data_IF_901029271304
#
_entry.id   IF_901029271304
#
_cell.length_a   1.000
_cell.length_b   1.000
_cell.length_c   1.000
_cell.angle_alpha   90.00
_cell.angle_beta   90.00
_cell.angle_gamma   90.00
#
_symmetry.space_group_name_H-M   'P 1'
#
loop_
_entity.id
_entity.type
_entity.pdbx_description
1 polymer ?
#
# COMPACT_ATOMS: atom_id res chain seq x y z
N UNK A 1 1.73 -31.56 72.57
CA UNK A 1 2.53 -32.87 71.50
C UNK A 1 0.80 -33.37 71.64
N UNK A 2 0.88 -34.02 70.31
CA UNK A 2 0.12 -34.02 69.09
C UNK A 2 -1.41 -34.13 69.86
N UNK A 3 -2.62 -33.89 68.58
CA UNK A 3 -2.98 -34.41 67.67
C UNK A 3 -4.54 -33.14 67.24
N UNK A 4 -4.53 -32.91 65.87
CA UNK A 4 -5.43 -32.33 64.72
C UNK A 4 -5.80 -34.01 64.54
N UNK A 5 -7.14 -33.83 63.94
CA UNK A 5 -7.94 -33.78 62.49
C UNK A 5 -9.22 -33.46 62.64
N UNK A 6 -9.75 -31.82 62.04
CA UNK A 6 -10.46 -31.20 62.32
C UNK A 6 -11.25 -32.05 60.78
N UNK A 7 -12.58 -32.58 61.26
CA UNK A 7 -13.41 -33.34 60.27
C UNK A 7 -14.71 -32.26 59.90
N UNK A 8 -14.95 -31.70 59.13
CA UNK A 8 -16.12 -31.21 58.52
C UNK A 8 -16.07 -30.84 57.24
N UNK A 9 -17.08 -31.79 56.48
CA UNK A 9 -17.13 -31.62 55.46
C UNK A 9 -18.03 -30.89 54.69
N UNK A 10 -17.64 -29.37 53.88
CA UNK A 10 -18.77 -28.41 53.85
C UNK A 10 -18.92 -29.04 52.16
N UNK A 11 -20.03 -29.63 51.45
CA UNK A 11 -20.47 -30.02 50.42
C UNK A 11 -21.00 -28.31 49.75
N UNK A 12 -20.48 -27.76 48.24
CA UNK A 12 -20.83 -26.63 48.11
C UNK A 12 -22.13 -27.06 47.27
N UNK A 13 -22.77 -26.14 47.83
CA UNK A 13 -24.36 -25.67 47.15
C UNK A 13 -24.69 -25.18 45.45
N UNK A 14 -24.96 -26.45 44.75
CA UNK A 14 -24.97 -25.53 43.43
C UNK A 14 -26.23 -24.67 43.27
N UNK A 15 -25.51 -23.63 42.81
CA UNK A 15 -26.65 -22.50 42.42
C UNK A 15 -27.19 -22.41 40.95
N UNK A 16 -27.96 -22.38 40.63
CA UNK A 16 -27.89 -22.70 39.04
C UNK A 16 -28.07 -21.30 38.27
N UNK A 17 -27.34 -20.79 37.49
CA UNK A 17 -27.81 -19.92 36.52
C UNK A 17 -26.93 -18.39 36.44
N UNK A 18 -25.78 -18.56 35.83
CA UNK A 18 -25.42 -17.64 34.85
C UNK A 18 -24.50 -18.18 33.54
N UNK A 19 -25.00 -17.77 32.82
CA UNK A 19 -24.59 -18.67 31.45
C UNK A 19 -23.88 -17.10 30.87
N UNK A 20 -22.79 -16.72 31.63
CA UNK A 20 -21.78 -16.20 30.91
C UNK A 20 -20.80 -16.20 29.68
N UNK A 21 -21.52 -15.64 28.71
CA UNK A 21 -21.02 -16.15 27.42
C UNK A 21 -19.58 -15.90 27.55
N UNK A 22 -18.79 -16.48 27.05
CA UNK A 22 -17.07 -16.41 26.94
C UNK A 22 -16.95 -15.14 26.08
N UNK A 23 -15.62 -14.05 26.41
CA UNK A 23 -15.82 -13.01 25.65
C UNK A 23 -15.08 -13.88 24.35
N UNK A 24 -15.23 -13.34 22.65
CA UNK A 24 -14.91 -13.79 22.09
C UNK A 24 -13.22 -13.76 21.41
N UNK A 25 -12.84 -14.96 21.71
CA UNK A 25 -11.24 -15.09 21.38
C UNK A 25 -11.11 -14.60 20.70
N UNK A 26 -9.92 -13.17 20.13
CA UNK A 26 -9.17 -13.39 18.89
C UNK A 26 -8.59 -13.92 18.31
N UNK A 27 -8.45 -14.08 16.59
CA UNK A 27 -7.85 -14.84 16.38
C UNK A 27 -6.40 -14.87 16.08
N UNK A 28 -5.56 -15.71 17.18
CA UNK A 28 -4.33 -15.77 17.17
C UNK A 28 -3.58 -16.49 15.72
N UNK A 29 -3.27 -15.57 15.12
CA UNK A 29 -2.34 -16.06 13.27
C UNK A 29 -1.43 -16.69 13.80
N UNK A 30 -1.28 -18.16 13.50
CA UNK A 30 -0.04 -18.80 14.07
C UNK A 30 0.89 -19.26 12.59
N UNK A 31 2.20 -17.96 13.02
CA UNK A 31 3.44 -17.92 12.14
C UNK A 31 3.93 -19.27 11.92
N UNK A 32 4.64 -19.62 10.64
CA UNK A 32 5.25 -21.01 10.23
C UNK A 32 6.20 -21.18 11.05
N UNK A 33 6.40 -20.23 12.20
CA UNK A 33 7.40 -21.42 13.09
C UNK A 33 7.02 -21.43 14.63
N UNK A 34 5.40 -21.78 14.76
CA UNK A 34 4.90 -21.85 15.92
C UNK A 34 5.36 -20.95 17.01
N UNK A 35 5.79 -19.65 16.97
CA UNK A 35 5.59 -18.93 17.75
C UNK A 35 4.31 -17.80 17.59
N UNK A 36 3.68 -17.05 19.06
CA UNK A 36 2.56 -16.44 18.29
C UNK A 36 2.95 -15.38 18.39
N UNK A 37 2.59 -14.24 17.38
CA UNK A 37 3.07 -13.09 16.98
C UNK A 37 2.37 -11.88 18.20
N UNK A 38 2.98 -12.05 19.05
CA UNK A 38 2.97 -10.67 19.84
C UNK A 38 2.78 -9.17 18.65
N UNK A 39 1.38 -8.20 19.02
CA UNK A 39 0.82 -7.58 18.93
C UNK A 39 2.06 -6.37 18.74
N UNK A 40 3.63 -6.69 18.78
CA UNK A 40 4.97 -6.24 18.78
C UNK A 40 5.03 -5.13 17.15
N UNK A 41 4.23 -3.95 17.21
CA UNK A 41 5.42 -3.42 16.27
C UNK A 41 5.02 -3.42 14.92
N UNK A 42 4.26 -3.34 14.06
CA UNK A 42 4.23 -2.98 12.75
C UNK A 42 4.47 -2.08 12.66
N UNK A 43 5.82 -1.27 12.68
CA UNK A 43 6.44 -0.41 12.07
C UNK A 43 5.71 -0.49 10.72
N UNK A 44 5.71 0.80 10.25
CA UNK A 44 5.46 1.08 8.69
C UNK A 44 6.64 0.75 8.01
N UNK A 45 7.35 0.24 7.90
CA UNK A 45 8.47 0.23 6.94
C UNK A 45 8.06 0.71 5.88
N UNK A 46 8.65 1.96 5.47
CA UNK A 46 7.65 2.58 4.47
C UNK A 46 7.54 1.71 3.64
N UNK A 47 7.13 1.72 2.24
CA UNK A 47 6.63 1.12 1.36
C UNK A 47 8.33 1.76 -0.11
N UNK A 48 8.65 0.39 0.31
CA UNK A 48 10.33 0.57 -0.61
C UNK A 48 10.04 0.25 -1.89
N UNK A 49 9.39 0.77 -2.39
CA UNK A 49 9.37 0.77 -3.95
C UNK A 49 10.57 0.33 -4.53
N UNK A 50 10.71 -0.63 -5.20
CA UNK A 50 11.70 -1.65 -5.46
C UNK A 50 12.28 -0.54 -7.38
N UNK A 51 12.75 0.12 -7.10
CA UNK A 51 13.13 1.14 -8.26
C UNK A 51 13.67 0.53 -8.94
N UNK A 52 13.77 0.68 -10.18
CA UNK A 52 14.64 0.16 -11.04
C UNK A 52 15.82 1.32 -11.17
N UNK A 53 16.94 1.57 -11.46
CA UNK A 53 18.50 2.90 -11.01
C UNK A 53 17.71 3.48 -12.28
N UNK A 54 18.20 4.58 -11.51
CA UNK A 54 17.82 6.39 -12.58
C UNK A 54 16.70 7.15 -12.14
N UNK A 55 15.81 6.54 -10.92
CA UNK A 55 15.17 7.52 -10.74
C UNK A 55 15.34 9.09 -9.95
N UNK A 56 15.81 9.90 -10.50
CA UNK A 56 16.90 11.15 -9.66
C UNK A 56 15.25 12.04 -8.52
N UNK A 57 16.02 12.69 -7.84
CA UNK A 57 15.26 13.44 -6.91
C UNK A 57 14.95 15.09 -7.28
N UNK A 58 13.74 15.29 -7.83
CA UNK A 58 13.30 17.07 -7.66
C UNK A 58 12.44 17.01 -6.63
N UNK A 59 12.55 18.29 -6.73
CA UNK A 59 11.90 19.70 -5.39
C UNK A 59 10.45 19.36 -5.31
N UNK A 60 10.36 19.29 -3.62
CA UNK A 60 9.19 19.03 -3.50
C UNK A 60 7.80 19.91 -3.51
N UNK A 61 7.91 21.29 -4.46
CA UNK A 61 7.15 22.23 -4.75
C UNK A 61 6.78 22.00 -6.12
N UNK A 62 6.67 20.54 -6.54
CA UNK A 62 5.75 20.19 -7.79
C UNK A 62 4.72 19.55 -7.75
N UNK A 63 4.24 19.40 -6.33
CA UNK A 63 3.48 17.95 -6.52
C UNK A 63 1.94 18.38 -6.61
N UNK A 64 1.02 17.42 -7.27
CA UNK A 64 -0.47 18.33 -7.29
C UNK A 64 -0.82 18.19 -5.87
N UNK A 65 -1.75 19.15 -5.77
CA UNK A 65 -2.45 19.47 -4.86
C UNK A 65 -3.28 18.59 -4.38
N UNK A 66 -4.19 18.28 -5.42
CA UNK A 66 -5.23 17.13 -5.74
C UNK A 66 -4.99 16.00 -6.28
N UNK A 67 -3.79 14.98 -6.04
CA UNK A 67 -3.34 14.19 -6.78
C UNK A 67 -4.22 12.65 -6.80
N UNK A 68 -4.21 13.09 -8.35
CA UNK A 68 -5.26 11.65 -9.22
C UNK A 68 -4.77 10.57 -10.16
N UNK A 69 -4.35 10.01 -9.80
CA UNK A 69 -4.71 8.28 -10.44
C UNK A 69 -4.88 8.33 -11.82
N UNK A 70 -4.12 8.30 -13.06
CA UNK A 70 -4.75 7.77 -14.43
C UNK A 70 -4.73 6.68 -14.55
N UNK A 71 -5.79 6.67 -15.75
CA UNK A 71 -5.80 5.16 -15.48
C UNK A 71 -5.21 4.20 -16.37
N UNK A 72 -3.89 3.63 -15.50
CA UNK A 72 -3.14 2.83 -15.99
C UNK A 72 -3.99 1.52 -15.50
N UNK A 73 -3.00 0.30 -15.76
CA UNK A 73 -3.49 -1.28 -15.58
C UNK A 73 -2.28 -1.62 -14.62
N UNK A 74 -3.24 -2.57 -13.41
CA UNK A 74 -2.74 -2.79 -12.16
C UNK A 74 -3.38 -4.16 -12.12
N UNK A 75 -2.08 -4.65 -11.84
CA UNK A 75 -2.24 -6.27 -12.01
C UNK A 75 -1.75 -7.11 -10.84
N UNK A 76 -1.90 -7.65 -9.77
CA UNK A 76 -1.51 -8.42 -8.59
C UNK A 76 -0.88 -9.53 -9.45
N UNK A 77 0.94 -9.33 -8.76
CA UNK A 77 1.52 -11.02 -9.18
C UNK A 77 2.50 -11.37 -7.99
N UNK A 78 2.71 -12.07 -8.29
CA UNK A 78 3.66 -12.89 -6.95
C UNK A 78 5.02 -13.14 -7.62
N UNK A 79 6.27 -12.54 -7.43
CA UNK A 79 7.39 -12.81 -7.44
C UNK A 79 8.41 -12.95 -6.29
N UNK A 80 9.00 -14.18 -6.55
CA UNK A 80 9.97 -14.40 -5.43
C UNK A 80 9.42 -14.50 -4.02
N UNK A 81 7.91 -15.17 -3.75
CA UNK A 81 7.32 -14.85 -2.49
C UNK A 81 6.77 -13.87 -2.03
N UNK A 82 6.93 -12.85 -2.69
CA UNK A 82 6.25 -11.25 -2.50
C UNK A 82 5.07 -10.95 -3.56
N UNK A 83 3.98 -10.34 -2.67
CA UNK A 83 3.08 -10.14 -3.35
C UNK A 83 3.44 -8.15 -3.82
N UNK A 84 3.41 -8.56 -5.49
CA UNK A 84 3.27 -7.21 -5.65
C UNK A 84 2.28 -6.71 -6.71
N UNK A 85 2.27 -5.11 -7.13
CA UNK A 85 1.34 -5.03 -8.32
C UNK A 85 2.21 -4.57 -8.90
N UNK A 86 1.57 -4.93 -10.36
CA UNK A 86 2.80 -4.49 -11.49
C UNK A 86 1.79 -3.30 -12.31
N UNK A 87 2.29 -2.30 -12.36
CA UNK A 87 1.74 -0.89 -13.05
C UNK A 87 2.12 -1.30 -14.61
N UNK A 88 1.33 -0.79 -15.60
CA UNK A 88 1.54 -0.75 -16.57
C UNK A 88 0.83 -0.01 -17.63
N UNK A 89 1.28 0.64 -18.44
CA UNK A 89 0.67 2.41 -19.10
C UNK A 89 -0.05 1.81 -20.49
N UNK A 90 -0.75 1.52 -21.05
CA UNK A 90 -1.58 1.22 -22.23
C UNK A 90 -1.06 2.74 -22.82
N UNK A 91 -0.89 3.40 -22.99
CA UNK A 91 -0.51 4.50 -23.33
C UNK A 91 0.87 4.55 -23.91
N UNK A 92 1.57 3.77 -23.26
CA UNK A 92 3.40 3.91 -23.46
C UNK A 92 4.24 5.11 -22.85
N UNK A 93 3.42 6.63 -22.30
CA UNK A 93 4.23 7.61 -21.49
C UNK A 93 5.55 6.88 -19.97
N UNK A 94 4.59 5.66 -19.54
CA UNK A 94 5.43 5.33 -19.13
C UNK A 94 6.74 4.39 -19.70
N UNK A 95 7.99 4.66 -19.50
CA UNK A 95 9.01 4.22 -20.16
C UNK A 95 9.28 2.37 -20.17
N UNK A 96 8.96 1.98 -18.85
CA UNK A 96 8.84 0.36 -18.53
C UNK A 96 7.46 0.47 -17.75
N UNK A 97 7.41 -1.09 -16.99
CA UNK A 97 6.52 -1.39 -16.15
C UNK A 97 6.64 -1.41 -14.73
N UNK A 98 6.33 -0.62 -13.88
CA UNK A 98 6.76 -0.86 -12.49
C UNK A 98 6.03 -1.84 -11.41
N UNK A 99 7.14 -2.26 -10.44
CA UNK A 99 6.67 -3.14 -9.24
C UNK A 99 6.08 -2.00 -8.16
N UNK A 100 5.39 -2.11 -7.58
CA UNK A 100 5.23 -1.79 -6.37
C UNK A 100 4.31 -2.92 -5.93
N UNK A 101 4.59 -2.44 -3.98
CA UNK A 101 4.18 -3.15 -3.06
C UNK A 101 2.80 -3.28 -3.07
N UNK A 102 2.31 -4.71 -2.74
CA UNK A 102 0.37 -4.60 -2.27
C UNK A 102 -0.16 -3.97 -1.53
N UNK A 103 0.82 -3.72 -0.20
CA UNK A 103 0.32 -2.97 0.73
C UNK A 103 -0.25 -1.75 0.46
N UNK A 104 0.46 -1.15 -1.00
CA UNK A 104 0.27 0.58 -1.24
C UNK A 104 -1.38 0.46 -2.45
N UNK A 105 -1.62 -0.42 -2.21
CA UNK A 105 -3.04 -0.81 -2.95
C UNK A 105 -4.49 0.58 -2.49
N UNK A 106 -4.35 0.55 -1.20
CA UNK A 106 -5.47 1.17 -0.24
C UNK A 106 -4.88 2.54 -0.61
N UNK A 107 -3.67 2.71 -0.56
CA UNK A 107 -3.43 4.16 -0.56
C UNK A 107 -3.73 4.69 -2.37
N UNK A 108 -3.23 3.56 -2.91
CA UNK A 108 -3.48 4.02 -4.99
C UNK A 108 -4.96 4.20 -5.15
N UNK A 109 -6.17 3.61 -4.24
CA UNK A 109 -7.37 4.30 -4.67
C UNK A 109 -7.94 5.31 -3.78
N UNK A 110 -6.91 6.00 -3.02
CA UNK A 110 -7.54 7.50 -2.31
C UNK A 110 -7.03 8.53 -3.17
N UNK A 111 -6.26 8.20 -4.62
CA UNK A 111 -5.78 8.99 -5.37
C UNK A 111 -6.63 8.96 -6.24
N UNK A 112 -7.95 9.76 -6.28
CA UNK A 112 -9.07 10.02 -6.92
C UNK A 112 -8.92 11.14 -7.81
N UNK A 113 -8.48 12.01 -7.04
CA UNK A 113 -8.04 13.64 -6.90
C UNK A 113 -9.13 14.04 -6.29
N UNK A 114 -10.28 13.52 -5.12
CA UNK A 114 -11.14 14.13 -4.28
C UNK A 114 -9.95 14.73 -3.21
N UNK A 115 -9.41 14.30 -2.49
CA UNK A 115 -8.48 14.91 -1.45
C UNK A 115 -7.45 15.59 -1.43
N UNK A 116 -7.07 16.47 -0.93
CA UNK A 116 -5.66 17.18 -1.07
C UNK A 116 -4.25 16.38 -0.62
N UNK A 117 -3.39 16.49 -0.74
CA UNK A 117 -1.73 16.39 -0.14
C UNK A 117 -2.36 16.84 1.07
N UNK A 118 -2.39 17.87 1.71
CA UNK A 118 -2.56 18.01 2.71
C UNK A 118 -3.38 17.52 3.91
N UNK A 119 -4.59 16.66 3.64
CA UNK A 119 -5.68 16.24 3.37
C UNK A 119 -5.13 14.31 4.26
N UNK A 120 -4.96 14.01 2.57
CA UNK A 120 -3.96 12.95 2.90
C UNK A 120 -3.14 12.30 3.94
N UNK A 121 -2.15 13.76 3.97
CA UNK A 121 -0.95 13.55 5.10
C UNK A 121 -1.49 13.31 6.04
N UNK A 122 -2.59 14.28 6.45
CA UNK A 122 -3.23 14.15 8.18
C UNK A 122 -3.83 13.03 8.41
N UNK A 123 -4.57 12.51 7.82
CA UNK A 123 -5.43 11.32 7.62
C UNK A 123 -4.62 9.90 7.74
N UNK A 124 -3.10 9.50 7.17
CA UNK A 124 -2.79 8.87 6.84
C UNK A 124 -1.54 9.01 8.38
N UNK A 125 -1.28 9.91 9.02
CA UNK A 125 -0.90 10.39 10.39
C UNK A 125 -1.93 10.07 11.32
N UNK A 126 -2.88 10.26 11.04
CA UNK A 126 -3.65 9.80 12.50
C UNK A 126 -4.47 8.55 12.01
N UNK A 127 -4.19 7.60 11.31
CA UNK A 127 -4.50 6.09 11.16
C UNK A 127 -3.71 5.76 11.58
N UNK A 128 -1.48 5.78 11.29
CA UNK A 128 -1.15 5.21 11.66
C UNK A 128 -0.41 5.33 13.47
N UNK A 129 -0.70 6.71 13.54
CA UNK A 129 -0.72 7.54 14.71
C UNK A 129 1.01 7.85 14.78
N UNK A 130 1.32 7.99 13.49
CA UNK A 130 3.02 8.15 12.90
C UNK A 130 3.11 9.30 12.35
N UNK A 131 3.69 10.65 12.93
CA UNK A 131 3.95 11.89 11.84
C UNK A 131 4.54 11.67 10.72
N UNK A 132 5.88 10.92 10.69
CA UNK A 132 6.73 10.59 9.60
C UNK A 132 5.88 9.97 8.57
N UNK A 133 4.64 9.01 8.63
CA UNK A 133 3.24 8.62 7.46
C UNK A 133 2.89 9.83 6.78
N UNK A 134 3.00 10.87 7.22
CA UNK A 134 2.58 11.91 6.65
C UNK A 134 3.60 12.74 5.70
N UNK A 135 4.85 12.92 6.24
CA UNK A 135 6.05 12.88 5.15
C UNK A 135 6.04 12.35 4.20
N UNK A 136 6.01 10.32 4.49
CA UNK A 136 6.10 9.73 4.06
C UNK A 136 4.76 10.03 2.54
N UNK A 137 3.89 9.96 2.67
CA UNK A 137 2.76 10.20 1.54
C UNK A 137 3.40 11.28 0.80
N UNK A 138 3.76 12.33 1.00
CA UNK A 138 4.20 13.89 -0.17
C UNK A 138 5.63 13.24 -0.57
N UNK A 139 6.19 12.48 -0.29
CA UNK A 139 7.13 11.78 -0.84
C UNK A 139 6.64 10.97 -1.77
N UNK A 140 5.75 9.87 -1.48
CA UNK A 140 5.30 8.51 -2.11
C UNK A 140 4.80 9.44 -3.14
N UNK A 141 4.17 10.78 -3.03
CA UNK A 141 2.96 11.19 -4.14
C UNK A 141 3.86 11.87 -5.30
N UNK A 142 5.00 12.08 -4.67
CA UNK A 142 6.15 12.95 -5.60
C UNK A 142 6.97 11.89 -6.56
N UNK A 143 7.06 10.35 -6.06
CA UNK A 143 7.34 9.54 -6.66
C UNK A 143 6.25 9.40 -7.71
N UNK A 144 5.27 8.92 -7.36
CA UNK A 144 3.90 8.72 -8.40
C UNK A 144 3.93 9.72 -9.48
N UNK A 145 3.94 10.89 -9.39
CA UNK A 145 4.65 12.34 -10.44
C UNK A 145 5.80 12.15 -11.00
N UNK A 146 6.62 11.89 -10.62
CA UNK A 146 8.31 11.81 -11.35
C UNK A 146 7.76 10.70 -12.21
N UNK A 147 7.11 9.37 -11.92
CA UNK A 147 7.03 8.22 -12.28
C UNK A 147 5.65 8.24 -13.86
N UNK A 148 5.32 9.75 -13.79
CA UNK A 148 3.96 9.80 -15.02
C UNK A 148 2.79 9.07 -14.53
N UNK A 149 2.41 8.63 -13.58
CA UNK A 149 1.13 7.51 -12.91
C UNK A 149 0.34 8.72 -12.21
N UNK A 150 0.44 9.86 -12.25
CA UNK A 150 -0.39 11.08 -12.12
C UNK A 150 -0.83 11.84 -13.24
N UNK A 151 -2.71 12.04 -13.14
CA UNK A 151 -3.00 13.39 -13.83
C UNK A 151 -2.34 14.53 -13.46
N UNK A 152 -1.18 14.97 -13.98
CA UNK A 152 -0.59 15.98 -13.68
C UNK A 152 0.14 17.25 -14.85
N UNK A 153 0.16 18.15 -14.97
CA UNK A 153 1.33 18.88 -15.81
C UNK A 153 2.38 18.19 -16.22
N UNK A 154 3.02 17.78 -15.51
CA UNK A 154 4.07 16.77 -15.85
C UNK A 154 3.60 16.02 -17.03
N UNK A 155 2.96 15.30 -16.66
CA UNK A 155 2.21 14.09 -17.56
C UNK A 155 2.09 14.78 -18.54
N UNK A 156 0.71 15.68 -18.74
CA UNK A 156 -0.07 16.31 -19.98
C UNK A 156 1.37 16.74 -20.76
N UNK A 157 2.86 17.30 -20.25
CA UNK A 157 3.51 17.51 -20.73
C UNK A 157 4.52 16.43 -21.45
N UNK A 158 4.61 15.48 -20.78
CA UNK A 158 5.12 14.18 -21.42
C UNK A 158 4.25 13.13 -22.47
N UNK A 159 3.46 13.39 -22.26
CA UNK A 159 1.99 12.82 -23.42
C UNK A 159 2.19 13.78 -24.45
N UNK A 160 2.21 15.28 -24.41
CA UNK A 160 2.09 16.01 -25.70
C UNK A 160 2.96 15.72 -26.80
N UNK A 161 4.69 15.94 -25.92
CA UNK A 161 5.94 15.35 -26.69
C UNK A 161 5.73 13.69 -27.24
N UNK A 162 5.42 12.72 -26.48
CA UNK A 162 5.36 11.77 -27.05
C UNK A 162 4.29 11.49 -28.22
N UNK A 163 2.94 12.39 -28.31
CA UNK A 163 2.25 12.37 -29.53
C UNK A 163 2.30 13.03 -30.45
N UNK A 164 3.26 14.31 -30.07
CA UNK A 164 4.30 15.22 -31.21
C UNK A 164 5.36 14.43 -32.01
N UNK A 165 6.05 14.04 -31.53
CA UNK A 165 6.95 12.80 -31.85
C UNK A 165 6.19 11.69 -32.84
N UNK A 166 4.92 11.48 -32.41
CA UNK A 166 4.61 10.62 -32.99
C UNK A 166 3.88 11.11 -34.31
N UNK A 167 3.59 12.21 -34.68
CA UNK A 167 2.88 12.61 -35.88
C UNK A 167 3.96 13.22 -36.76
N UNK A 168 5.09 13.30 -35.93
CA UNK A 168 6.37 13.68 -36.81
C UNK A 168 6.84 12.97 -37.33
N UNK A 169 6.66 11.23 -37.50
CA UNK A 169 7.48 10.21 -38.44
C UNK A 169 6.68 10.21 -39.76
N UNK A 170 7.25 10.68 -40.84
CA UNK A 170 7.47 10.61 -42.10
C UNK A 170 6.37 9.17 -42.33
N UNK A 171 7.62 7.98 -41.70
CA UNK A 171 7.33 6.70 -41.89
C UNK A 171 7.49 6.12 -40.53
N UNK A 172 6.41 5.41 -40.27
CA UNK A 172 5.45 4.39 -39.09
C UNK A 172 6.17 3.38 -39.78
N UNK A 173 7.01 2.60 -38.35
CA UNK A 173 6.88 1.24 -38.64
C UNK A 173 5.78 0.39 -38.68
N UNK A 174 5.51 -0.41 -38.76
CA UNK A 174 5.21 -1.37 -38.90
C UNK A 174 4.63 -2.41 -37.20
N UNK A 175 3.73 -1.97 -36.51
CA UNK A 175 3.59 -1.90 -35.34
C UNK A 175 3.37 -3.43 -34.86
N UNK A 176 2.49 -4.35 -35.76
CA UNK A 176 2.80 -5.87 -36.00
C UNK A 176 3.88 -6.25 -37.17
N UNK A 177 4.27 -6.80 -37.07
CA UNK A 177 5.26 -7.76 -37.91
C UNK A 177 4.40 -9.26 -38.07
N UNK A 178 4.14 -9.37 -38.63
CA UNK A 178 2.65 -10.38 -38.89
C UNK A 178 3.75 -11.95 -38.73
N UNK A 179 3.65 -12.57 -37.85
CA UNK A 179 4.39 -13.39 -37.55
C UNK A 179 3.18 -15.18 -37.34
N UNK A 180 2.88 -15.26 -38.35
CA UNK A 180 2.23 -16.68 -38.78
C UNK A 180 2.52 -18.14 -38.26
#
# INVERSE_FOLDING_TARGET
MPDDPQKSARRPLIIPGQSEDPPPRKPVLLGASGQPLTSESFEPEPPRIVLPPGAAAASLDDIPEHPRLRPVMIVPVRERGQDLLLVTDPLGVLPSPIALRIEVLDFLQLLDGRFSITELSAEIARASRDVRAGAWVREFVAQLDRMLLLESPRFEDAYRQLRDAFHQLEVRQAALRGVS
#
